data_IF_100550161251
#
_entry.id   IF_100550161251
#
_cell.length_a   1.000
_cell.length_b   1.000
_cell.length_c   1.000
_cell.angle_alpha   90.00
_cell.angle_beta   90.00
_cell.angle_gamma   90.00
#
_symmetry.space_group_name_H-M   'P 1'
#
loop_
_entity.id
_entity.type
_entity.pdbx_description
1 polymer ?
#
# COMPACT_ATOMS: atom_id res chain seq x y z
N UNK A 1 13.97 12.56 -0.68
CA UNK A 1 12.74 12.65 -1.55
C UNK A 1 11.88 11.37 -0.77
N UNK A 2 10.32 11.59 -0.13
CA UNK A 2 9.73 10.32 0.62
C UNK A 2 8.54 10.18 -0.75
N UNK A 3 7.65 9.14 -0.42
CA UNK A 3 6.32 8.48 -1.26
C UNK A 3 5.85 9.05 -0.11
N UNK A 4 4.38 9.35 -0.96
CA UNK A 4 2.92 9.88 0.33
C UNK A 4 2.14 9.24 -0.28
N UNK A 5 1.63 8.89 0.81
CA UNK A 5 0.23 7.76 0.58
C UNK A 5 -1.26 8.61 0.98
N UNK A 6 -2.10 8.93 -0.21
CA UNK A 6 -3.35 9.51 -0.22
C UNK A 6 -4.41 8.78 -0.59
N UNK A 7 -5.59 8.94 0.02
CA UNK A 7 -6.82 8.15 0.11
C UNK A 7 -7.89 8.82 -0.33
N UNK A 8 -8.99 9.02 -1.31
CA UNK A 8 -9.64 9.34 -2.02
C UNK A 8 -9.20 11.13 -2.29
N UNK A 9 -7.99 10.90 -2.80
CA UNK A 9 -7.52 12.11 -3.52
C UNK A 9 -8.22 13.05 -4.65
N UNK A 10 -8.96 12.24 -5.74
CA UNK A 10 -9.90 12.91 -6.77
C UNK A 10 -10.82 13.71 -6.04
N UNK A 11 -11.17 13.36 -4.50
CA UNK A 11 -12.35 14.40 -3.52
C UNK A 11 -11.43 15.61 -3.19
N UNK A 12 -10.02 15.45 -2.62
CA UNK A 12 -9.36 16.71 -2.21
C UNK A 12 -9.25 17.76 -3.47
N UNK A 13 -8.63 16.85 -4.53
CA UNK A 13 -7.95 17.91 -5.60
C UNK A 13 -9.09 18.36 -6.49
N UNK A 14 -10.41 17.57 -6.53
CA UNK A 14 -11.42 18.10 -6.86
C UNK A 14 -11.56 19.94 -6.40
N UNK A 15 -11.84 19.91 -5.34
CA UNK A 15 -12.05 21.26 -4.39
C UNK A 15 -10.76 22.02 -4.49
N UNK A 16 -9.44 21.86 -4.85
CA UNK A 16 -8.15 22.45 -4.04
C UNK A 16 -7.13 22.43 -5.80
N UNK A 17 -7.07 21.79 -6.71
CA UNK A 17 -6.26 21.45 -7.81
C UNK A 17 -6.56 21.04 -8.79
N UNK A 18 -8.01 21.61 -9.74
CA UNK A 18 -8.63 21.19 -10.63
C UNK A 18 -8.01 20.30 -12.18
N UNK A 19 -6.66 21.00 -12.25
CA UNK A 19 -6.25 20.32 -13.50
C UNK A 19 -5.01 18.82 -12.62
N UNK A 20 -4.69 18.60 -11.40
CA UNK A 20 -4.59 17.30 -10.92
C UNK A 20 -5.48 16.41 -10.82
N UNK A 21 -6.73 16.91 -10.27
CA UNK A 21 -8.10 16.31 -10.48
C UNK A 21 -8.39 15.77 -12.02
N UNK A 22 -8.63 16.83 -12.66
CA UNK A 22 -8.79 16.10 -14.35
C UNK A 22 -7.74 15.14 -14.56
N UNK A 23 -5.83 15.15 -14.49
CA UNK A 23 -5.20 14.03 -14.38
C UNK A 23 -5.82 12.25 -14.03
N UNK A 24 -6.16 13.18 -12.39
CA UNK A 24 -6.54 11.67 -11.98
C UNK A 24 -7.83 11.11 -12.89
N UNK A 25 -8.67 11.69 -13.25
CA UNK A 25 -10.05 11.29 -14.16
C UNK A 25 -9.24 10.78 -15.19
N UNK A 26 -8.38 10.96 -16.14
CA UNK A 26 -7.82 10.60 -17.29
C UNK A 26 -7.42 9.44 -16.80
N UNK A 27 -6.49 9.16 -16.16
CA UNK A 27 -5.87 7.58 -15.65
C UNK A 27 -6.75 6.63 -14.66
N UNK A 28 -8.14 7.08 -14.23
CA UNK A 28 -9.01 6.33 -13.96
C UNK A 28 -9.88 5.72 -15.24
N UNK A 29 -9.99 6.73 -15.96
CA UNK A 29 -10.72 6.24 -17.49
C UNK A 29 -9.72 4.93 -18.15
N UNK A 30 -8.56 5.09 -18.17
CA UNK A 30 -7.24 4.12 -18.65
C UNK A 30 -7.28 2.88 -17.56
N UNK A 31 -7.77 3.25 -16.31
CA UNK A 31 -7.49 1.82 -15.46
C UNK A 31 -9.00 0.96 -15.79
N UNK A 32 -9.49 1.51 -15.88
CA UNK A 32 -11.22 1.05 -16.12
C UNK A 32 -11.15 0.32 -17.51
N UNK A 33 -10.40 1.06 -18.44
CA UNK A 33 -10.34 0.08 -19.59
C UNK A 33 -9.68 -1.64 -19.20
N UNK A 34 -8.49 -1.10 -18.35
CA UNK A 34 -7.99 -2.36 -18.02
C UNK A 34 -8.33 -2.77 -17.34
N UNK A 35 -9.20 -2.74 -16.04
CA UNK A 35 -10.47 -3.60 -15.14
C UNK A 35 -10.78 -3.90 -16.45
N UNK A 36 -11.85 -4.37 -17.59
CA UNK A 36 -12.60 -4.69 -18.10
C UNK A 36 -11.89 -5.09 -19.09
N UNK A 37 -10.89 -5.15 -19.67
CA UNK A 37 -10.15 -6.22 -20.09
C UNK A 37 -9.56 -7.07 -19.81
N UNK A 38 -9.84 -7.58 -18.42
CA UNK A 38 -9.37 -8.16 -17.52
C UNK A 38 -10.48 -8.45 -16.86
N UNK A 39 -11.85 -8.36 -17.57
CA UNK A 39 -13.11 -9.13 -17.11
C UNK A 39 -13.92 -8.57 -15.87
N UNK A 40 -12.80 -7.71 -15.08
CA UNK A 40 -13.26 -6.81 -14.06
C UNK A 40 -14.23 -5.94 -13.79
N UNK A 41 -14.74 -5.57 -12.41
CA UNK A 41 -16.33 -4.34 -12.57
C UNK A 41 -15.22 -3.53 -12.55
N UNK A 42 -15.74 -2.42 -13.04
CA UNK A 42 -15.60 -0.97 -13.28
C UNK A 42 -15.81 -0.13 -11.89
N UNK A 43 -14.52 0.49 -11.46
CA UNK A 43 -14.10 1.42 -10.40
C UNK A 43 -14.96 2.34 -10.77
N UNK A 44 -15.43 2.84 -9.33
CA UNK A 44 -16.14 4.58 -9.70
C UNK A 44 -15.69 5.20 -8.77
N UNK A 45 -14.96 6.03 -8.98
CA UNK A 45 -13.52 6.81 -7.52
C UNK A 45 -14.77 8.43 -7.70
N UNK A 46 -15.03 8.33 -5.94
CA UNK A 46 -15.96 9.47 -5.30
C UNK A 46 -15.60 11.21 -5.50
N UNK A 47 -15.86 11.69 -5.90
CA UNK A 47 -15.57 12.77 -6.09
C UNK A 47 -15.82 13.87 -4.84
N UNK A 48 -16.18 13.46 -3.31
CA UNK A 48 -16.87 14.16 -2.09
C UNK A 48 -17.31 12.82 -1.29
N UNK A 49 -16.41 13.48 -0.26
CA UNK A 49 -17.23 12.46 0.79
C UNK A 49 -18.23 13.21 1.60
N UNK A 50 -19.33 12.64 2.71
CA UNK A 50 -19.80 13.19 3.48
C UNK A 50 -19.04 13.67 5.28
N UNK A 51 -17.96 12.41 5.21
CA UNK A 51 -17.35 12.60 6.42
C UNK A 51 -15.84 12.77 6.21
N UNK A 52 -15.23 13.39 6.54
CA UNK A 52 -13.19 13.61 6.79
C UNK A 52 -12.79 11.76 6.70
N UNK A 53 -11.86 11.51 5.99
CA UNK A 53 -11.45 10.13 5.78
C UNK A 53 -10.64 10.19 6.65
N UNK A 54 -10.38 9.55 7.88
CA UNK A 54 -9.80 9.17 9.24
C UNK A 54 -8.97 8.45 9.24
N UNK A 55 -7.33 8.50 8.80
CA UNK A 55 -6.55 7.40 9.10
C UNK A 55 -6.18 7.34 10.92
N UNK A 56 -5.95 6.30 11.48
CA UNK A 56 -5.21 6.37 12.72
C UNK A 56 -3.64 5.93 12.85
N UNK A 57 -2.91 6.02 11.20
CA UNK A 57 -1.54 6.30 10.99
C UNK A 57 -1.16 7.73 11.06
N UNK A 58 -0.07 7.73 11.80
CA UNK A 58 0.27 9.21 11.66
C UNK A 58 1.29 9.50 10.80
N UNK A 59 1.82 8.51 9.79
CA UNK A 59 2.31 8.49 8.86
C UNK A 59 1.52 9.01 7.35
N UNK A 60 1.96 9.69 6.84
CA UNK A 60 1.02 9.97 5.51
C UNK A 60 2.40 9.75 4.59
N UNK A 61 3.29 9.97 4.86
CA UNK A 61 4.57 9.99 3.89
C UNK A 61 5.95 9.33 4.66
N UNK A 62 6.75 9.14 4.43
CA UNK A 62 7.63 8.51 4.69
C UNK A 62 8.69 8.53 3.22
N UNK A 63 10.27 7.91 4.07
CA UNK A 63 11.29 8.08 2.58
C UNK A 63 11.33 6.58 2.03
N UNK A 64 11.38 6.50 0.82
CA UNK A 64 11.05 5.34 0.09
C UNK A 64 11.93 4.23 0.34
N UNK A 65 12.82 4.44 1.25
CA UNK A 65 13.70 3.64 1.70
C UNK A 65 12.91 2.52 2.95
N UNK A 66 12.12 3.19 4.00
CA UNK A 66 11.16 2.51 4.23
C UNK A 66 10.36 1.80 4.13
N UNK A 67 9.87 2.05 2.77
CA UNK A 67 8.77 0.84 1.70
C UNK A 67 9.73 -0.11 2.10
N UNK A 68 11.06 -0.27 1.48
CA UNK A 68 11.74 -1.66 0.84
C UNK A 68 12.28 -2.37 2.35
N UNK A 69 12.09 -1.81 3.50
CA UNK A 69 11.87 -2.44 5.03
C UNK A 69 10.89 -3.38 5.09
N UNK A 70 9.88 -3.10 4.88
CA UNK A 70 8.78 -3.83 4.81
C UNK A 70 8.73 -5.13 3.77
N UNK A 71 8.97 -4.47 2.64
CA UNK A 71 8.58 -5.31 1.22
C UNK A 71 9.67 -6.50 1.61
N UNK A 72 11.14 -6.18 2.20
CA UNK A 72 12.34 -7.18 2.74
C UNK A 72 11.62 -8.21 3.30
N UNK A 73 10.77 -7.63 4.51
CA UNK A 73 10.71 -8.28 5.91
C UNK A 73 9.58 -9.46 5.18
N UNK A 74 8.42 -8.89 4.44
CA UNK A 74 7.31 -9.64 3.80
C UNK A 74 8.08 -10.78 2.84
N UNK A 75 8.72 -10.39 2.05
CA UNK A 75 9.61 -11.50 1.03
C UNK A 75 10.00 -12.80 1.13
N UNK A 76 11.00 -12.21 2.88
CA UNK A 76 11.16 -13.53 3.71
C UNK A 76 10.20 -14.28 4.21
N UNK A 77 9.09 -13.38 5.22
CA UNK A 77 8.06 -13.97 5.45
C UNK A 77 6.76 -15.17 4.62
N UNK A 78 7.06 -14.39 3.27
CA UNK A 78 5.71 -15.18 2.44
C UNK A 78 7.38 -16.35 1.55
N UNK A 79 8.07 -16.31 1.43
CA UNK A 79 8.70 -17.61 1.58
C UNK A 79 9.12 -18.34 1.99
N UNK A 80 9.28 -18.01 3.40
CA UNK A 80 9.53 -19.64 4.49
C UNK A 80 8.63 -18.76 6.05
N UNK A 81 7.73 -19.25 5.73
CA UNK A 81 6.93 -18.87 7.16
C UNK A 81 7.45 -19.06 8.40
N UNK A 82 8.53 -19.85 8.48
CA UNK A 82 9.28 -20.19 9.41
C UNK A 82 10.43 -19.08 9.82
N UNK A 83 10.25 -18.66 8.87
CA UNK A 83 11.67 -17.60 8.63
C UNK A 83 12.00 -16.20 10.17
N UNK A 84 12.97 -16.86 10.78
CA UNK A 84 13.29 -15.64 11.74
C UNK A 84 13.02 -14.25 11.73
N UNK A 85 13.04 -13.63 11.72
CA UNK A 85 13.00 -12.04 11.64
C UNK A 85 14.28 -11.93 11.80
N UNK A 86 15.29 -10.83 11.79
CA UNK A 86 16.45 -10.26 11.66
C UNK A 86 16.24 -8.67 11.34
N UNK A 87 16.77 -8.07 11.80
CA UNK A 87 16.77 -6.10 11.63
C UNK A 87 18.26 -6.74 10.58
N UNK A 88 17.71 -5.16 9.59
CA UNK A 88 19.11 -5.12 8.70
C UNK A 88 20.13 -4.51 9.36
N UNK A 89 21.19 -5.00 9.08
CA UNK A 89 22.50 -4.17 9.46
C UNK A 89 23.06 -3.27 9.08
N UNK A 90 23.37 -2.21 10.05
CA UNK A 90 23.78 -0.83 9.74
C UNK A 90 24.82 -0.40 8.23
N UNK A 91 24.49 0.23 7.51
CA UNK A 91 24.47 0.20 5.96
C UNK A 91 24.57 -0.69 5.00
N UNK A 92 23.57 -1.74 5.22
CA UNK A 92 22.77 -2.65 3.90
C UNK A 92 21.53 -1.31 3.79
N UNK A 93 21.44 -1.78 2.31
CA UNK A 93 20.11 -1.58 2.09
C UNK A 93 18.95 -2.43 1.64
N UNK A 94 18.07 -2.01 2.45
CA UNK A 94 16.19 -3.28 2.40
C UNK A 94 16.40 -3.89 1.04
N UNK A 95 16.27 -2.97 -0.40
CA UNK A 95 16.27 -2.76 -1.54
C UNK A 95 16.92 -3.57 -2.05
N UNK A 96 18.44 -3.98 -1.55
CA UNK A 96 19.69 -4.99 -2.16
C UNK A 96 19.43 -6.03 -2.01
N UNK A 97 18.35 -6.68 -0.65
CA UNK A 97 17.74 -8.20 -0.55
C UNK A 97 17.89 -9.16 -1.57
N UNK A 98 18.47 -9.86 -1.78
CA UNK A 98 18.52 -11.02 -2.77
C UNK A 98 16.69 -12.20 -2.71
N UNK A 99 16.49 -12.30 -1.24
CA UNK A 99 14.88 -12.58 -1.46
C UNK A 99 13.87 -11.74 -2.11
N UNK A 100 14.09 -10.46 -1.61
CA UNK A 100 13.28 -9.61 -2.49
C UNK A 100 13.13 -9.42 -3.81
N UNK A 101 14.63 -9.28 -4.00
CA UNK A 101 14.57 -9.31 -5.82
C UNK A 101 14.38 -10.71 -6.26
N UNK A 102 14.29 -11.63 -6.12
CA UNK A 102 13.83 -12.91 -6.35
C UNK A 102 12.39 -12.79 -6.56
N UNK A 103 11.74 -12.28 -5.39
CA UNK A 103 10.31 -12.03 -5.16
C UNK A 103 9.44 -11.12 -6.44
N UNK A 104 10.52 -9.91 -6.45
CA UNK A 104 9.70 -9.04 -7.61
C UNK A 104 9.42 -9.77 -9.30
N UNK A 105 10.31 -10.73 -9.80
CA UNK A 105 10.31 -11.32 -10.53
C UNK A 105 9.10 -12.54 -10.85
N UNK A 106 7.79 -13.00 -9.75
CA UNK A 106 7.05 -13.72 -10.02
C UNK A 106 5.75 -12.59 -9.81
N UNK A 107 5.90 -11.68 -10.23
CA UNK A 107 4.93 -10.89 -10.39
C UNK A 107 3.95 -10.82 -9.56
N UNK A 108 3.91 -11.33 -8.34
CA UNK A 108 2.19 -12.16 -7.73
C UNK A 108 1.82 -11.67 -6.41
N UNK A 109 3.01 -10.10 -5.89
CA UNK A 109 2.29 -9.93 -4.85
C UNK A 109 2.13 -8.15 -5.36
N UNK A 110 0.78 -7.69 -4.09
CA UNK A 110 0.53 -6.50 -4.45
C UNK A 110 1.29 -5.47 -3.83
N UNK A 111 2.04 -6.02 -2.42
CA UNK A 111 2.82 -4.86 -1.84
C UNK A 111 4.10 -4.93 -2.05
N UNK A 112 4.79 -6.50 -3.01
CA UNK A 112 6.06 -6.31 -3.34
C UNK A 112 6.08 -5.75 -4.86
N UNK A 113 5.14 -6.22 -5.39
CA UNK A 113 5.66 -5.51 -7.23
C UNK A 113 4.92 -4.59 -7.63
N UNK A 114 4.56 -3.58 -7.07
CA UNK A 114 4.12 -2.51 -6.77
C UNK A 114 5.00 -1.34 -6.78
N UNK A 115 4.71 -0.30 -7.55
CA UNK A 115 5.97 0.81 -8.05
C UNK A 115 6.08 1.47 -6.60
N UNK A 116 7.47 2.20 -6.32
CA UNK A 116 7.65 2.14 -5.03
C UNK A 116 7.59 4.34 -4.79
N UNK A 117 7.10 4.63 -6.08
CA UNK A 117 7.00 6.21 -5.73
C UNK A 117 6.12 6.73 -6.21
N UNK A 118 5.19 6.03 -7.18
CA UNK A 118 3.56 6.58 -7.74
C UNK A 118 2.69 5.18 -8.35
N UNK A 119 1.35 5.78 -8.22
CA UNK A 119 0.24 4.64 -8.76
C UNK A 119 -0.72 4.55 -8.12
N UNK A 120 -1.31 3.20 -7.67
CA UNK A 120 -2.85 2.91 -7.50
C UNK A 120 -3.14 1.84 -7.15
N UNK A 121 -3.47 1.70 -6.12
CA UNK A 121 -4.61 0.47 -5.59
C UNK A 121 -6.26 0.77 -5.47
N UNK A 122 -6.89 -0.18 -5.80
CA UNK A 122 -7.84 -0.06 -6.39
C UNK A 122 -8.92 -0.70 -4.73
N UNK A 123 -10.26 -0.15 -4.43
CA UNK A 123 -11.31 -1.29 -3.61
C UNK A 123 -11.75 -2.42 -4.68
N UNK A 124 -11.28 -2.97 -6.13
CA UNK A 124 -11.63 -4.15 -6.36
C UNK A 124 -10.73 -5.14 -6.19
N UNK A 125 -11.40 -6.25 -5.93
CA UNK A 125 -10.78 -7.47 -5.91
C UNK A 125 -10.33 -8.31 -6.73
N UNK A 126 -9.14 -8.17 -7.36
CA UNK A 126 -8.42 -8.89 -8.58
C UNK A 126 -6.78 -9.71 -7.94
N UNK A 127 -6.69 -10.68 -8.22
CA UNK A 127 -5.67 -11.87 -7.66
C UNK A 127 -4.11 -11.25 -9.03
N UNK A 128 -4.70 -11.04 -9.54
CA UNK A 128 -3.44 -10.66 -11.05
C UNK A 128 -3.14 -9.06 -10.71
N UNK A 129 -1.58 -8.32 -10.72
CA UNK A 129 -1.62 -6.94 -11.07
C UNK A 129 -2.25 -6.57 -12.47
N UNK A 130 -3.01 -5.76 -12.19
CA UNK A 130 -2.77 -4.56 -14.06
C UNK A 130 -1.57 -4.49 -14.29
N UNK A 131 -0.63 -4.51 -15.16
CA UNK A 131 0.02 -3.86 -15.77
C UNK A 131 -0.59 -2.95 -16.78
N UNK A 132 0.11 -1.72 -17.15
CA UNK A 132 0.15 -0.59 -18.35
C UNK A 132 1.35 -0.26 -18.84
N UNK A 133 1.65 -1.31 -19.65
CA UNK A 133 2.26 -1.43 -21.33
C UNK A 133 2.81 -0.49 -21.83
N UNK A 134 1.85 0.33 -21.96
CA UNK A 134 1.85 1.63 -22.55
C UNK A 134 2.00 2.77 -21.61
N UNK A 135 2.44 2.79 -20.22
CA UNK A 135 2.82 4.05 -19.74
C UNK A 135 1.73 5.43 -19.19
N UNK A 136 0.57 4.68 -19.60
CA UNK A 136 -0.62 6.00 -19.55
C UNK A 136 -1.39 6.06 -18.17
N UNK A 137 -0.91 5.10 -17.25
CA UNK A 137 -0.84 4.80 -15.87
C UNK A 137 0.67 5.38 -15.10
N UNK A 138 0.26 6.31 -13.85
CA UNK A 138 1.60 6.38 -13.22
C UNK A 138 1.97 4.98 -12.60
N UNK A 139 3.24 5.01 -12.48
CA UNK A 139 3.78 3.90 -11.40
C UNK A 139 3.83 2.33 -12.39
N UNK A 140 2.74 2.46 -13.14
CA UNK A 140 2.85 1.38 -15.21
C UNK A 140 2.18 0.02 -13.98
N UNK A 141 1.45 0.15 -12.97
CA UNK A 141 1.44 -1.09 -11.82
C UNK A 141 0.06 -0.75 -11.37
N UNK A 142 -1.19 -1.26 -11.24
CA UNK A 142 -2.59 -0.86 -10.51
C UNK A 142 -2.89 -2.14 -9.40
N UNK A 143 -2.53 -2.30 -8.44
CA UNK A 143 -2.54 -3.00 -7.02
C UNK A 143 -4.36 -3.19 -6.82
N UNK A 144 -4.66 -4.60 -6.17
CA UNK A 144 -5.71 -4.30 -5.35
C UNK A 144 -5.56 -3.99 -3.74
N UNK A 145 -6.83 -3.02 -3.34
CA UNK A 145 -6.52 -2.77 -1.81
C UNK A 145 -7.01 -3.80 -1.03
N UNK A 146 -7.95 -4.97 -1.71
CA UNK A 146 -8.24 -6.14 -0.78
C UNK A 146 -7.00 -6.87 -1.01
N UNK A 147 -6.12 -7.54 -1.61
CA UNK A 147 -4.84 -8.19 -1.94
C UNK A 147 -3.70 -7.15 -0.82
N UNK A 148 -3.66 -5.99 -1.19
CA UNK A 148 -2.54 -5.35 -0.53
C UNK A 148 -3.09 -5.84 1.24
N UNK A 149 -4.01 -5.85 1.67
CA UNK A 149 -4.83 -5.52 3.04
C UNK A 149 -4.82 -7.24 3.36
N UNK A 150 -4.95 -8.05 3.04
CA UNK A 150 -4.96 -9.38 3.14
C UNK A 150 -3.07 -10.01 3.18
N UNK A 151 -2.55 -9.46 1.85
CA UNK A 151 -0.70 -9.88 2.58
C UNK A 151 -0.41 -9.01 3.98
N UNK A 152 -0.69 -7.56 4.18
CA UNK A 152 -0.68 -7.34 5.64
C UNK A 152 -0.75 -7.58 6.67
N UNK A 153 -2.48 -7.71 6.69
CA UNK A 153 -2.70 -9.08 7.55
C UNK A 153 -1.74 -10.27 7.91
N UNK A 154 -1.77 -10.70 6.95
CA UNK A 154 -0.38 -11.90 6.81
C UNK A 154 1.09 -11.97 7.44
N UNK A 155 1.36 -10.12 7.21
CA UNK A 155 2.23 -10.21 8.52
C UNK A 155 2.13 -9.51 9.54
N UNK A 156 1.01 -9.70 9.84
CA UNK A 156 0.80 -8.72 11.47
C UNK A 156 1.40 -9.66 12.64
N UNK A 157 1.05 -11.12 12.61
CA UNK A 157 1.86 -12.20 13.35
C UNK A 157 3.04 -11.93 13.56
N UNK A 158 4.29 -12.17 12.48
CA UNK A 158 5.81 -12.20 12.02
C UNK A 158 6.06 -10.50 13.04
N UNK A 159 5.34 -9.78 12.67
CA UNK A 159 5.53 -8.26 13.33
C UNK A 159 5.18 -7.92 14.41
N UNK A 160 4.47 -9.07 15.23
CA UNK A 160 3.84 -9.34 16.92
C UNK A 160 2.50 -8.00 16.67
N UNK A 161 2.25 -7.40 15.66
CA UNK A 161 1.21 -6.58 15.78
C UNK A 161 -0.42 -7.76 16.20
N UNK A 162 -0.91 -7.91 17.41
CA UNK A 162 -2.15 -8.15 16.99
C UNK A 162 -3.10 -7.47 16.66
N UNK A 163 -4.12 -8.51 15.41
CA UNK A 163 -5.22 -8.59 14.95
C UNK A 163 -6.24 -9.16 15.63
N UNK A 164 -7.13 -9.18 15.30
CA UNK A 164 -8.58 -10.64 15.67
C UNK A 164 -8.21 -11.37 14.48
N UNK A 165 -9.12 -12.22 14.50
CA UNK A 165 -9.39 -13.55 13.55
C UNK A 165 -9.81 -12.72 11.89
N UNK A 166 -10.48 -12.03 11.98
CA UNK A 166 -10.68 -11.03 10.82
C UNK A 166 -10.26 -10.28 10.26
N UNK A 167 -8.77 -9.95 10.09
CA UNK A 167 -7.34 -9.37 10.26
C UNK A 167 -8.44 -7.69 10.92
N UNK A 168 -8.72 -7.55 11.61
CA UNK A 168 -8.93 -6.06 12.34
C UNK A 168 -7.74 -6.14 13.27
N UNK A 169 -7.89 -4.37 13.60
CA UNK A 169 -6.91 -3.61 14.22
C UNK A 169 -7.48 -2.84 15.14
N UNK A 170 -7.42 -3.16 16.48
CA UNK A 170 -8.11 -2.21 17.57
C UNK A 170 -7.43 -0.60 17.37
N UNK A 171 -7.91 0.47 18.22
CA UNK A 171 -7.63 1.15 17.82
C UNK A 171 -6.56 1.88 19.03
N UNK A 172 -6.75 0.92 19.82
CA UNK A 172 -5.51 0.85 20.89
C UNK A 172 -4.26 0.84 20.45
N UNK A 173 -4.19 -0.38 19.58
CA UNK A 173 -2.63 -0.99 18.62
C UNK A 173 -2.32 0.14 17.89
N UNK A 174 -2.95 0.20 16.72
CA UNK A 174 -2.85 1.30 16.10
C UNK A 174 -2.32 2.43 16.46
N UNK A 175 -2.56 2.82 17.53
CA UNK A 175 -2.12 4.66 18.68
C UNK A 175 -0.69 3.94 19.07
N UNK A 176 -0.67 3.01 19.50
CA UNK A 176 0.24 1.78 19.95
C UNK A 176 1.91 2.53 18.91
N UNK A 177 1.31 1.56 17.81
CA UNK A 177 2.45 1.71 16.88
C UNK A 177 2.48 3.12 15.88
N UNK A 178 1.50 4.17 16.12
CA UNK A 178 1.63 5.53 15.48
C UNK A 178 2.28 6.06 16.34
N UNK A 179 2.75 5.80 17.63
CA UNK A 179 3.87 6.76 18.67
C UNK A 179 5.26 6.01 18.92
N UNK A 180 5.55 5.21 17.91
CA UNK A 180 6.44 4.16 17.70
C UNK A 180 7.58 5.47 17.12
N UNK A 181 9.08 5.34 17.91
CA UNK A 181 10.08 5.95 17.03
C UNK A 181 11.02 5.24 15.58
N UNK A 182 11.40 5.36 14.53
CA UNK A 182 11.99 4.43 13.87
C UNK A 182 13.05 3.67 14.33
N UNK A 183 13.77 4.54 15.01
CA UNK A 183 15.32 4.05 15.65
C UNK A 183 14.76 3.18 17.24
N UNK A 184 13.42 3.07 17.87
CA UNK A 184 13.22 2.72 19.07
C UNK A 184 13.13 1.20 19.47
N UNK A 185 13.00 0.50 18.27
CA UNK A 185 12.94 -1.02 18.50
C UNK A 185 13.12 -2.06 17.35
N UNK A 186 13.73 -2.73 17.24
CA UNK A 186 13.30 -3.34 16.28
C UNK A 186 12.37 -3.85 15.79
N UNK A 187 12.34 -3.49 14.19
CA UNK A 187 11.36 -3.85 13.05
C UNK A 187 9.91 -2.24 13.53
N UNK A 188 10.41 -1.21 13.83
CA UNK A 188 9.57 0.17 14.53
C UNK A 188 9.39 0.47 12.86
N UNK A 189 10.82 0.58 11.46
CA UNK A 189 10.08 1.18 10.46
C UNK A 189 9.00 0.41 9.67
N UNK A 190 9.08 -0.74 9.68
CA UNK A 190 8.20 -1.93 9.20
C UNK A 190 6.66 -1.95 9.76
N UNK A 191 6.65 -1.91 11.39
CA UNK A 191 5.59 -1.59 12.01
C UNK A 191 5.08 -0.33 11.12
N UNK A 192 5.55 0.55 11.43
CA UNK A 192 4.74 2.46 10.82
C UNK A 192 4.33 2.24 9.39
N UNK A 193 5.11 1.68 8.55
CA UNK A 193 4.83 1.55 7.56
C UNK A 193 3.59 0.58 7.08
N UNK A 194 3.87 -0.47 7.85
CA UNK A 194 2.69 -1.56 7.57
C UNK A 194 1.57 -0.79 8.29
N UNK A 195 1.25 -0.23 9.45
CA UNK A 195 0.11 0.47 9.71
C UNK A 195 -0.22 1.59 8.80
N UNK A 196 0.61 2.52 8.09
CA UNK A 196 0.08 3.33 7.05
C UNK A 196 -0.01 2.95 5.90
N UNK A 197 0.06 1.32 4.99
CA UNK A 197 -0.74 0.62 4.43
C UNK A 197 -1.99 0.03 4.50
N UNK A 198 -1.74 -0.55 6.11
CA UNK A 198 -3.01 -1.19 6.35
C UNK A 198 -4.88 0.41 6.48
N UNK A 199 -3.74 1.20 6.74
CA UNK A 199 -5.05 2.10 7.02
C UNK A 199 -5.44 2.90 5.48
N UNK A 200 -4.43 2.60 4.93
CA UNK A 200 -5.14 3.45 3.66
C UNK A 200 -5.75 1.91 3.14
N UNK A 201 -5.35 0.87 3.03
CA UNK A 201 -6.19 -0.31 2.33
C UNK A 201 -7.62 -0.13 2.98
N UNK A 202 -8.06 -0.22 4.15
CA UNK A 202 -8.84 -0.15 5.06
C UNK A 202 -9.90 0.91 4.26
N UNK A 203 -9.10 2.01 4.80
CA UNK A 203 -10.07 3.40 3.96
C UNK A 203 -10.63 3.16 2.47
N UNK A 204 -9.88 2.75 1.90
CA UNK A 204 -10.11 2.50 0.35
C UNK A 204 -11.26 1.68 -0.16
N UNK A 205 -11.07 0.01 0.73
CA UNK A 205 -12.10 -0.67 0.81
C UNK A 205 -13.61 -0.02 1.52
N UNK A 206 -13.25 0.70 2.63
CA UNK A 206 -14.66 1.19 3.14
C UNK A 206 -15.32 2.32 2.34
N UNK A 207 -14.87 3.08 1.93
CA UNK A 207 -15.20 4.18 1.14
C UNK A 207 -15.11 3.68 -0.46
N UNK A 208 -14.74 2.99 -0.86
CA UNK A 208 -14.86 2.42 -2.69
C UNK A 208 -14.21 3.89 -3.32
N UNK A 209 -12.74 3.81 -2.64
CA UNK A 209 -11.57 4.76 -3.14
C UNK A 209 -10.55 4.30 -3.47
N UNK A 210 -9.43 5.13 -4.36
CA UNK A 210 -8.39 4.57 -4.61
C UNK A 210 -7.26 4.82 -3.78
N UNK A 211 -6.46 4.31 -3.67
CA UNK A 211 -5.02 4.66 -2.83
C UNK A 211 -4.39 5.12 -4.31
N UNK A 212 -3.68 6.67 -3.92
CA UNK A 212 -2.47 7.12 -4.70
C UNK A 212 -1.59 7.36 -3.72
N UNK A 213 -0.41 6.59 -4.60
CA UNK A 213 0.80 6.54 -4.37
C UNK A 213 1.94 8.10 -5.45
N UNK A 214 2.15 9.18 -5.18
CA UNK A 214 2.31 10.15 -4.84
C UNK A 214 3.74 11.18 -4.63
#
# INVERSE_FOLDING_TARGET
MGLAIGVGMLAEFAATNPETAKRIREELEVINQRLREAGLPRHGEPESFDEELSSRASLTSFPYSWLHYLRRFAAHVMRDPRWVPYPIEPGEDPADDPVLRQMYRALSSHLLCHSDSEGYYLPVDFEELLLDPDHKIRGGVVGSSYRLREELVGLADPLEIPVDGKGHLTDEVARQISTQRPSGAPFAVERLVWLALYEAARLSIEHDTAILFY
#
